data_IF_373679469434
#
_entry.id   IF_373679469434
#
_cell.length_a   1.000
_cell.length_b   1.000
_cell.length_c   1.000
_cell.angle_alpha   90.00
_cell.angle_beta   90.00
_cell.angle_gamma   90.00
#
_symmetry.space_group_name_H-M   'P 1'
#
loop_
_entity.id
_entity.type
_entity.pdbx_description
1 polymer ?
#
# COMPACT_ATOMS: atom_id res chain seq x y z
N UNK A 1 -11.82 6.11 8.65
CA UNK A 1 -10.90 6.90 9.71
C UNK A 1 -9.88 8.12 8.82
N UNK A 2 -9.33 9.00 9.03
CA UNK A 2 -7.81 9.62 8.90
C UNK A 2 -7.61 9.73 10.25
N UNK A 3 -6.22 8.98 10.17
CA UNK A 3 -4.91 9.72 11.15
C UNK A 3 -3.97 10.43 10.86
N UNK A 4 -3.56 11.73 11.92
CA UNK A 4 -2.51 12.43 11.36
C UNK A 4 -1.43 11.64 12.24
N UNK A 5 -0.19 12.36 11.02
CA UNK A 5 1.47 11.51 11.73
C UNK A 5 2.30 12.63 11.53
N UNK A 6 3.52 12.65 12.02
CA UNK A 6 4.44 14.49 11.79
C UNK A 6 4.62 13.81 10.68
N UNK A 7 5.35 12.67 10.09
CA UNK A 7 6.61 11.84 9.74
C UNK A 7 5.98 11.07 8.67
N UNK A 8 6.43 10.94 7.20
CA UNK A 8 6.18 9.29 6.67
C UNK A 8 6.94 7.99 7.25
N UNK A 9 8.17 7.95 8.47
CA UNK A 9 8.32 6.91 8.71
C UNK A 9 7.49 6.69 9.83
N UNK A 10 7.13 7.67 10.51
CA UNK A 10 5.81 7.13 11.51
C UNK A 10 4.62 6.52 10.80
N UNK A 11 4.69 7.20 9.60
CA UNK A 11 3.08 6.98 8.74
C UNK A 11 3.37 5.31 8.46
N UNK A 12 4.78 5.25 8.05
CA UNK A 12 5.07 3.73 7.55
C UNK A 12 4.96 2.68 8.97
N UNK A 13 5.26 3.21 9.65
CA UNK A 13 5.45 2.09 11.01
C UNK A 13 3.91 2.28 11.61
N UNK A 14 2.80 3.15 11.40
CA UNK A 14 1.73 3.06 11.92
C UNK A 14 0.32 2.29 11.07
N UNK A 15 1.31 2.12 9.81
CA UNK A 15 0.24 1.77 8.62
C UNK A 15 0.89 0.10 8.50
N UNK A 16 1.90 -0.56 9.30
CA UNK A 16 2.40 -1.77 9.43
C UNK A 16 1.11 -2.18 10.26
N UNK A 17 1.66 -1.24 11.08
CA UNK A 17 0.82 -2.03 12.84
C UNK A 17 -0.92 -2.36 12.29
N UNK A 18 -1.57 -1.36 11.64
CA UNK A 18 -3.08 -1.03 11.33
C UNK A 18 -3.13 -2.18 10.39
N UNK A 19 -1.95 -2.50 9.31
CA UNK A 19 -2.53 -3.70 8.49
C UNK A 19 -2.97 -4.87 9.02
N UNK A 20 -1.87 -5.52 9.91
CA UNK A 20 -2.75 -5.74 11.04
C UNK A 20 -1.85 -7.61 11.05
N UNK A 21 -1.17 -7.47 9.88
CA UNK A 21 0.06 -8.94 9.11
C UNK A 21 -0.86 -9.44 8.61
N UNK A 22 -1.97 -9.25 7.65
CA UNK A 22 -2.80 -9.82 6.42
C UNK A 22 -1.76 -9.68 5.72
N UNK A 23 -0.60 -9.00 5.03
CA UNK A 23 -0.15 -8.77 4.05
C UNK A 23 -0.72 -8.66 3.10
N UNK A 24 -2.12 -8.49 2.37
CA UNK A 24 -3.30 -8.24 1.73
C UNK A 24 -3.07 -7.58 0.65
N UNK A 25 -3.22 -6.24 1.28
CA UNK A 25 -3.04 -4.76 0.31
C UNK A 25 -2.65 -3.70 0.90
N UNK A 26 -2.14 -2.55 0.32
CA UNK A 26 -1.84 -1.13 0.72
C UNK A 26 -1.58 -0.13 -0.07
N UNK A 27 -2.01 1.06 0.07
CA UNK A 27 -1.93 1.78 -0.66
C UNK A 27 -1.22 2.71 -0.25
N UNK A 28 -0.59 3.21 -1.17
CA UNK A 28 0.70 4.99 -0.56
C UNK A 28 0.36 6.27 -2.03
N UNK A 29 0.11 7.28 -1.32
CA UNK A 29 0.62 8.49 -2.70
C UNK A 29 1.54 9.25 -1.83
N UNK A 30 2.41 9.34 -3.04
CA UNK A 30 3.53 10.07 -2.55
C UNK A 30 4.49 10.31 -3.65
N UNK A 31 4.90 11.68 -4.66
CA UNK A 31 5.64 11.57 -5.41
C UNK A 31 7.60 11.34 -5.01
N UNK A 32 7.63 10.65 -3.88
CA UNK A 32 9.48 10.21 -3.80
C UNK A 32 9.12 9.00 -3.40
N UNK A 33 9.93 8.35 -4.44
CA UNK A 33 10.04 7.04 -4.38
C UNK A 33 10.64 6.67 -3.78
N UNK A 34 11.74 6.84 -2.91
CA UNK A 34 12.61 6.50 -1.64
C UNK A 34 11.69 5.66 -0.28
N UNK A 35 10.63 6.79 -0.21
CA UNK A 35 9.78 6.79 0.40
C UNK A 35 8.67 5.45 0.11
N UNK A 36 8.51 5.78 -1.11
CA UNK A 36 7.65 4.35 -1.77
C UNK A 36 8.46 3.17 -1.72
N UNK A 37 9.65 3.25 -1.96
CA UNK A 37 10.65 1.96 -1.45
C UNK A 37 10.32 1.39 -0.26
N UNK A 38 10.58 2.37 0.49
CA UNK A 38 10.79 2.25 2.32
C UNK A 38 8.92 1.46 2.51
N UNK A 39 8.41 2.20 2.13
CA UNK A 39 6.92 1.45 2.66
C UNK A 39 6.38 -0.01 2.29
N UNK A 40 6.81 -0.40 0.87
CA UNK A 40 6.70 -1.33 -0.22
C UNK A 40 7.13 -2.39 0.54
N UNK A 41 8.77 -2.27 1.17
CA UNK A 41 9.92 -3.06 1.77
C UNK A 41 9.07 -3.60 3.34
N UNK A 42 8.59 -2.48 3.95
CA UNK A 42 7.98 -2.56 5.12
C UNK A 42 6.48 -3.31 5.23
N UNK A 43 5.73 -3.14 4.55
CA UNK A 43 4.22 -3.55 4.22
C UNK A 43 4.09 -5.11 3.83
N UNK A 44 5.17 -4.94 2.92
CA UNK A 44 4.99 -6.51 2.22
C UNK A 44 4.05 -7.12 1.69
N UNK A 45 2.87 -6.29 1.33
CA UNK A 45 1.64 -6.93 0.46
C UNK A 45 1.57 -7.47 -0.89
N UNK A 46 1.00 -8.72 -0.88
CA UNK A 46 0.63 -8.68 -2.34
C UNK A 46 0.39 -8.07 -3.13
N UNK A 47 -0.64 -6.84 -2.47
CA UNK A 47 -1.07 -5.73 -3.85
C UNK A 47 -0.90 -4.62 -2.90
N UNK A 48 -0.06 -4.08 -3.64
CA UNK A 48 0.93 -2.64 -3.22
C UNK A 48 0.89 -1.71 -4.55
N UNK A 49 -0.53 -0.64 -4.55
CA UNK A 49 -1.05 0.48 -5.02
C UNK A 49 0.11 1.83 -4.99
N UNK A 50 0.57 2.48 -6.08
CA UNK A 50 1.37 3.56 -5.88
C UNK A 50 0.62 4.75 -6.66
N UNK A 51 0.00 5.86 -5.81
CA UNK A 51 -0.41 7.82 -6.75
C UNK A 51 -1.82 6.75 -7.28
N UNK A 52 -2.56 5.87 -6.95
CA UNK A 52 -4.01 5.53 -7.71
C UNK A 52 -4.86 5.02 -6.71
N UNK A 53 -5.86 4.68 -7.09
CA UNK A 53 -7.28 4.10 -6.14
C UNK A 53 -6.51 2.77 -5.90
N UNK A 54 -7.14 1.84 -5.13
CA UNK A 54 -7.05 0.61 -4.99
C UNK A 54 -7.27 -0.78 -5.72
N UNK A 55 -8.59 -0.39 -6.05
CA UNK A 55 -8.70 -0.63 -7.34
C UNK A 55 -8.11 -1.20 -8.47
N UNK A 56 -7.13 0.09 -9.31
CA UNK A 56 -6.07 -0.36 -9.90
C UNK A 56 -4.97 -1.61 -9.51
N UNK A 57 -5.33 -2.08 -8.72
CA UNK A 57 -4.17 -3.10 -8.23
C UNK A 57 -5.10 -4.60 -8.58
N UNK A 58 -6.68 -4.37 -9.28
CA UNK A 58 -7.28 -5.22 -9.40
C UNK A 58 -7.54 -5.46 -11.09
N UNK A 59 -6.56 -3.82 -11.82
CA UNK A 59 -6.57 -3.95 -13.28
C UNK A 59 -7.41 -2.71 -13.52
N UNK A 60 -8.71 -2.13 -12.69
CA UNK A 60 -9.42 -1.30 -13.39
C UNK A 60 -8.72 -0.14 -12.95
N UNK A 61 -8.16 0.16 -14.23
CA UNK A 61 -7.22 1.40 -14.49
C UNK A 61 -6.07 1.34 -13.55
N UNK A 62 -5.47 0.13 -13.64
CA UNK A 62 -4.18 -0.19 -13.66
C UNK A 62 -3.58 -1.24 -14.61
N UNK A 63 -2.14 -1.24 -14.67
CA UNK A 63 -2.16 -2.78 -15.63
C UNK A 63 -2.73 -3.72 -14.87
N UNK A 64 -2.40 -4.74 -15.55
CA UNK A 64 -2.23 -5.93 -15.28
C UNK A 64 -3.82 -7.06 -15.23
N UNK A 65 -3.58 -8.21 -14.61
CA UNK A 65 -5.00 -9.17 -15.32
C UNK A 65 -5.60 -8.93 -13.95
N UNK A 66 -7.41 -8.63 -14.02
CA UNK A 66 -8.23 -8.67 -13.05
C UNK A 66 -8.00 -10.46 -11.94
N UNK A 67 -7.87 -10.30 -11.21
CA UNK A 67 -8.44 -11.50 -10.19
C UNK A 67 -9.03 -10.66 -8.83
N UNK A 68 -10.41 -12.11 -8.47
CA UNK A 68 -10.84 -11.28 -6.94
C UNK A 68 -10.61 -12.08 -5.90
N UNK A 69 -9.58 -13.38 -5.88
CA UNK A 69 -9.04 -14.45 -5.45
C UNK A 69 -7.08 -13.42 -4.97
N UNK A 70 -7.37 -13.31 -3.86
CA UNK A 70 -6.06 -12.49 -3.65
C UNK A 70 -5.90 -13.36 -2.30
N UNK A 71 -4.54 -13.86 -2.35
CA UNK A 71 -3.78 -14.92 -0.74
C UNK A 71 -2.71 -14.13 -0.77
N UNK A 72 -2.17 -14.15 0.44
CA UNK A 72 -0.98 -13.93 1.18
C UNK A 72 0.02 -14.92 1.13
#
# INVERSE_FOLDING_TARGET
>A
PGVRVANVAEAIALAVVLEGGCHHTAAMHSRNIDNMNQMANAIDTSIFVKNGPCIAGLGLGGEGWTTRTITT
#
